data_IF_417958535534
#
_entry.id   IF_417958535534
#
_cell.length_a   1.000
_cell.length_b   1.000
_cell.length_c   1.000
_cell.angle_alpha   90.00
_cell.angle_beta   90.00
_cell.angle_gamma   90.00
#
_symmetry.space_group_name_H-M   'P 1'
#
loop_
_entity.id
_entity.type
_entity.pdbx_description
1 polymer ?
#
# COMPACT_ATOMS: atom_id res chain seq x y z
N UNK A 1 3.85 -8.36 -19.34
CA UNK A 1 4.49 -8.28 -18.15
C UNK A 1 3.42 -7.99 -16.57
N UNK A 2 3.28 -8.69 -15.55
CA UNK A 2 2.59 -7.92 -14.45
C UNK A 2 3.29 -7.10 -13.43
N UNK A 3 2.10 -6.05 -13.68
CA UNK A 3 2.35 -4.66 -12.91
C UNK A 3 2.01 -4.84 -11.34
N UNK A 4 2.78 -4.08 -10.33
CA UNK A 4 2.83 -4.59 -8.95
C UNK A 4 2.96 -3.01 -8.29
N UNK A 5 2.30 -2.74 -7.25
CA UNK A 5 2.05 -1.60 -6.41
C UNK A 5 1.96 -2.12 -4.97
N UNK A 6 2.41 -0.86 -4.43
CA UNK A 6 2.10 -0.99 -2.83
C UNK A 6 1.34 0.71 -2.53
N UNK A 7 0.82 0.57 -1.53
CA UNK A 7 -0.26 1.71 -0.99
C UNK A 7 1.27 2.61 -0.37
N UNK A 8 1.52 3.43 -0.43
CA UNK A 8 2.02 5.11 0.32
C UNK A 8 1.70 5.75 0.81
N UNK A 9 0.07 5.57 1.11
CA UNK A 9 -0.93 6.40 1.89
C UNK A 9 -1.25 5.66 2.88
N UNK A 10 -1.71 6.71 4.04
CA UNK A 10 -2.67 5.92 5.38
C UNK A 10 -3.61 4.98 5.04
N UNK A 11 -4.12 4.88 3.97
CA UNK A 11 -5.59 4.24 3.33
C UNK A 11 -6.23 4.54 1.82
N UNK A 12 -6.09 3.69 1.29
CA UNK A 12 -6.68 3.84 -0.21
C UNK A 12 -7.98 2.98 -0.39
N UNK A 13 -9.02 3.78 -0.50
CA UNK A 13 -10.23 2.70 -0.90
C UNK A 13 -10.03 1.85 -2.03
N UNK A 14 -11.18 0.57 -1.61
CA UNK A 14 -10.76 -0.12 -2.42
C UNK A 14 -12.21 -0.50 -3.19
N UNK A 15 -12.13 0.04 -4.40
CA UNK A 15 -13.85 0.63 -5.55
C UNK A 15 -14.07 -0.68 -6.06
N UNK A 16 -15.58 -0.89 -5.75
CA UNK A 16 -16.36 -2.06 -6.67
C UNK A 16 -15.95 -1.90 -8.32
N UNK A 17 -16.12 -0.47 -8.49
CA UNK A 17 -16.31 -0.22 -10.39
C UNK A 17 -14.97 0.82 -10.30
N UNK A 18 -14.37 1.30 -11.29
CA UNK A 18 -13.76 2.23 -11.80
C UNK A 18 -14.38 3.30 -11.59
N UNK A 19 -15.09 4.36 -10.72
CA UNK A 19 -15.89 5.27 -10.56
C UNK A 19 -15.98 5.60 -9.32
N UNK A 20 -16.10 7.02 -9.17
CA UNK A 20 -15.75 7.74 -7.71
C UNK A 20 -17.23 7.95 -7.04
N UNK A 21 -18.05 7.17 -8.16
CA UNK A 21 -19.86 7.06 -7.69
C UNK A 21 -20.02 5.37 -6.66
N UNK A 22 -19.10 4.29 -7.36
CA UNK A 22 -19.08 3.19 -6.46
C UNK A 22 -18.93 3.03 -5.15
N UNK A 23 -19.63 2.05 -5.57
CA UNK A 23 -19.53 1.38 -3.50
C UNK A 23 -17.79 1.21 -3.00
N UNK A 24 -17.56 1.22 -1.89
CA UNK A 24 -16.20 1.40 -0.93
C UNK A 24 -16.40 -0.34 -0.87
N UNK A 25 -15.36 -1.39 -1.68
CA UNK A 25 -15.59 -2.68 -0.85
C UNK A 25 -14.63 -3.02 -0.47
N UNK A 26 -13.64 -2.67 -0.17
CA UNK A 26 -12.54 -2.97 1.27
C UNK A 26 -11.48 -1.56 0.64
N UNK A 27 -10.65 -1.86 1.53
CA UNK A 27 -9.31 -0.54 1.52
C UNK A 27 -7.93 -1.39 1.80
N UNK A 28 -6.85 -0.97 1.53
CA UNK A 28 -5.16 -0.89 1.48
C UNK A 28 -4.75 -0.21 2.25
N UNK A 29 -4.31 -0.51 2.76
CA UNK A 29 -3.49 0.20 4.30
C UNK A 29 -2.11 0.54 3.94
N UNK A 30 -1.20 1.03 4.56
CA UNK A 30 0.29 1.45 4.05
C UNK A 30 1.10 0.41 4.08
N UNK A 31 1.59 0.19 3.57
CA UNK A 31 2.81 -0.81 3.39
C UNK A 31 2.06 -2.05 2.70
N UNK A 32 0.94 -1.84 2.57
CA UNK A 32 0.24 -3.64 1.60
C UNK A 32 0.56 -3.14 0.02
N UNK A 33 0.69 -4.30 -0.56
CA UNK A 33 0.93 -4.74 -1.99
C UNK A 33 0.45 -5.29 -2.72
N UNK A 34 0.43 -5.24 -3.78
CA UNK A 34 -0.93 -6.02 -4.95
C UNK A 34 -0.61 -5.69 -6.04
N UNK A 35 -1.42 -6.80 -6.89
CA UNK A 35 -0.76 -7.48 -8.13
C UNK A 35 -1.94 -6.38 -9.01
N UNK A 36 -1.30 -5.74 -10.00
CA UNK A 36 -2.55 -4.87 -11.33
C UNK A 36 -2.73 -5.72 -11.77
N UNK A 37 -4.20 -5.74 -12.19
CA UNK A 37 -4.76 -6.98 -13.40
C UNK A 37 -5.00 -6.08 -14.53
N UNK A 38 -5.58 -5.08 -14.56
CA UNK A 38 -5.90 -3.96 -15.85
C UNK A 38 -5.90 -2.52 -15.30
N UNK A 39 -5.87 -1.72 -16.13
CA UNK A 39 -6.09 -0.52 -16.19
C UNK A 39 -7.06 -0.10 -17.10
N UNK A 40 -8.05 0.83 -16.88
CA UNK A 40 -9.03 1.75 -17.36
C UNK A 40 -8.78 3.14 -17.37
N UNK A 41 -8.41 4.13 -17.99
CA UNK A 41 -8.02 5.15 -17.48
C UNK A 41 -7.24 5.39 -16.33
N UNK A 42 -7.72 6.24 -15.35
CA UNK A 42 -7.26 6.36 -13.84
C UNK A 42 -7.41 5.47 -12.89
N UNK A 43 -8.07 4.56 -13.22
CA UNK A 43 -7.84 3.61 -12.79
C UNK A 43 -7.51 1.94 -12.66
N UNK A 44 -6.79 1.73 -11.45
CA UNK A 44 -6.45 0.25 -11.77
C UNK A 44 -7.55 -0.98 -10.88
N UNK A 45 -7.10 -2.17 -11.56
CA UNK A 45 -7.87 -2.98 -11.07
C UNK A 45 -6.89 -3.64 -10.52
N UNK A 46 -7.37 -4.12 -8.76
CA UNK A 46 -5.77 -4.73 -8.58
C UNK A 46 -6.37 -6.19 -7.73
N UNK A 47 -5.45 -6.98 -7.32
CA UNK A 47 -5.54 -8.10 -6.23
C UNK A 47 -4.69 -7.96 -5.36
N UNK A 48 -5.21 -8.19 -3.81
CA UNK A 48 -4.71 -7.91 -2.70
C UNK A 48 -3.77 -9.01 -2.65
N UNK A 49 -2.51 -9.29 -2.11
CA UNK A 49 -1.65 -10.66 -1.67
C UNK A 49 -2.49 -11.31 -0.44
N UNK A 50 -2.83 -10.89 0.57
CA UNK A 50 -3.46 -11.63 1.54
C UNK A 50 -4.63 -12.23 1.64
N UNK A 51 -5.07 -11.56 0.93
CA UNK A 51 -6.65 -12.40 0.71
C UNK A 51 -7.21 -12.63 -0.42
N UNK A 52 -6.33 -12.34 -1.47
CA UNK A 52 -6.38 -12.22 -2.91
C UNK A 52 -7.89 -11.51 -3.59
N UNK A 53 -8.17 -10.33 -2.80
CA UNK A 53 -9.33 -9.58 -3.13
C UNK A 53 -9.08 -8.66 -4.07
N UNK A 54 -10.68 -8.31 -5.10
CA UNK A 54 -10.50 -7.83 -6.28
C UNK A 54 -11.07 -6.41 -6.41
N UNK A 55 -10.51 -5.36 -6.75
CA UNK A 55 -11.55 -4.31 -6.91
C UNK A 55 -10.69 -3.17 -7.21
N UNK A 56 -11.24 -1.69 -7.37
CA UNK A 56 -10.50 -0.72 -8.15
C UNK A 56 -9.88 0.59 -7.42
N UNK A 57 -8.77 0.82 -7.77
CA UNK A 57 -8.12 1.56 -6.88
C UNK A 57 -7.25 2.93 -8.15
N UNK A 58 -7.17 4.15 -7.62
CA UNK A 58 -6.75 5.33 -8.45
C UNK A 58 -5.63 5.12 -8.49
N UNK A 59 -5.24 5.12 -9.96
CA UNK A 59 -3.67 4.65 -10.24
C UNK A 59 -2.92 5.73 -9.70
N UNK A 60 -2.76 7.47 -9.08
CA UNK A 60 -2.46 8.27 -8.69
C UNK A 60 -2.09 7.74 -7.13
N UNK A 61 -2.94 6.99 -6.55
CA UNK A 61 -2.84 6.83 -5.09
C UNK A 61 -2.16 5.45 -4.75
N UNK A 62 -1.32 4.95 -5.35
CA UNK A 62 -0.39 4.00 -5.02
C UNK A 62 0.84 3.83 -6.07
N UNK A 63 2.18 3.28 -5.21
CA UNK A 63 3.30 3.52 -6.27
C UNK A 63 3.60 2.21 -6.35
N UNK A 64 4.12 2.44 -8.15
CA UNK A 64 4.86 1.26 -8.66
C UNK A 64 6.06 0.61 -7.96
N UNK A 65 5.64 -0.95 -8.13
CA UNK A 65 7.20 -1.42 -7.57
C UNK A 65 7.38 -2.65 -8.57
N UNK A 66 8.52 -2.46 -8.44
CA UNK A 66 9.34 -3.81 -9.67
C UNK A 66 9.47 -5.07 -9.06
N UNK A 67 9.13 -6.20 -9.77
CA UNK A 67 9.12 -7.17 -9.44
C UNK A 67 9.93 -8.17 -8.55
N UNK A 68 10.94 -7.37 -8.17
CA UNK A 68 11.94 -7.82 -7.57
C UNK A 68 11.91 -7.81 -5.95
N UNK A 69 11.21 -6.50 -5.72
CA UNK A 69 10.69 -5.63 -4.48
C UNK A 69 9.04 -6.27 -4.32
N UNK A 70 8.10 -7.00 -4.98
CA UNK A 70 7.05 -7.15 -4.73
C UNK A 70 7.38 -8.56 -3.98
N UNK A 71 8.10 -9.56 -4.81
CA UNK A 71 8.50 -10.79 -4.26
C UNK A 71 9.27 -11.04 -2.74
N UNK A 72 10.44 -9.96 -2.61
CA UNK A 72 10.97 -9.78 -1.44
C UNK A 72 9.76 -9.27 -0.21
N UNK A 73 8.42 -8.41 -0.67
CA UNK A 73 7.30 -8.27 0.16
C UNK A 73 6.57 -9.19 0.52
N UNK A 74 6.79 -10.49 -0.34
CA UNK A 74 5.71 -11.62 -0.14
C UNK A 74 6.52 -12.53 0.89
N UNK A 75 7.88 -12.31 0.90
CA UNK A 75 8.58 -13.40 1.78
C UNK A 75 8.81 -12.68 3.13
N UNK A 76 8.50 -11.40 3.25
CA UNK A 76 9.08 -10.66 4.37
C UNK A 76 8.31 -11.09 5.40
N UNK A 77 8.82 -11.02 6.64
CA UNK A 77 8.12 -11.05 8.31
C UNK A 77 8.15 -9.46 7.99
N UNK A 78 6.47 -8.88 8.21
CA UNK A 78 6.73 -7.44 7.67
C UNK A 78 6.49 -7.22 9.36
N UNK A 79 6.37 -5.92 10.10
CA UNK A 79 6.41 -5.30 10.80
C UNK A 79 5.06 -4.91 11.10
N UNK A 80 3.96 -4.91 11.63
CA UNK A 80 2.69 -4.51 11.81
C UNK A 80 2.21 -3.12 12.79
N UNK A 81 1.95 -2.02 12.73
CA UNK A 81 1.27 -1.00 13.33
C UNK A 81 0.33 -1.31 14.44
N UNK A 82 0.47 -1.26 15.47
CA UNK A 82 -0.50 -2.08 16.46
C UNK A 82 -1.41 -0.62 17.52
N UNK A 83 -1.15 0.08 17.45
CA UNK A 83 -1.51 1.32 18.10
C UNK A 83 -2.79 2.16 17.03
N UNK A 84 -4.00 2.58 16.80
CA UNK A 84 -4.85 3.18 16.33
C UNK A 84 -4.49 4.05 15.43
N UNK A 85 -3.45 4.89 15.57
CA UNK A 85 -2.97 5.86 14.63
C UNK A 85 -1.95 6.17 15.40
N UNK A 86 -0.49 5.57 14.45
CA UNK A 86 0.87 6.35 14.51
C UNK A 86 1.23 7.46 13.66
N UNK A 87 1.91 7.80 13.52
CA UNK A 87 2.66 8.63 12.49
C UNK A 87 3.96 8.36 12.24
N UNK A 88 4.29 8.73 10.66
CA UNK A 88 5.47 8.15 9.94
C UNK A 88 6.08 9.49 9.12
N UNK A 89 7.27 9.29 8.92
CA UNK A 89 7.90 10.37 8.63
C UNK A 89 8.63 10.04 6.92
N UNK A 90 7.77 11.13 5.52
CA UNK A 90 8.19 9.90 4.46
C UNK A 90 8.40 11.39 3.64
N UNK A 91 10.19 12.04 3.45
CA UNK A 91 10.50 13.04 2.89
C UNK A 91 10.46 14.49 3.62
N UNK A 92 10.53 14.10 4.84
CA UNK A 92 10.44 15.20 6.07
C UNK A 92 8.87 15.70 5.72
N UNK A 93 7.91 15.20 5.42
CA UNK A 93 6.76 15.13 5.68
C UNK A 93 5.71 14.10 6.65
N UNK A 94 4.98 14.86 7.49
CA UNK A 94 4.51 13.56 8.47
C UNK A 94 3.37 13.24 8.05
N UNK A 95 3.10 11.78 7.78
CA UNK A 95 1.37 11.15 7.39
C UNK A 95 1.05 10.17 8.29
N UNK A 96 -0.27 10.19 8.75
CA UNK A 96 -0.87 9.22 9.52
C UNK A 96 -0.75 7.41 8.66
N UNK A 97 -0.35 6.66 9.72
CA UNK A 97 -0.68 5.38 9.55
C UNK A 97 -2.05 4.92 10.97
N UNK A 98 -2.58 3.98 9.95
CA UNK A 98 -3.57 3.12 11.14
C UNK A 98 -3.53 2.06 11.72
N UNK A 99 -3.85 1.30 12.59
CA UNK A 99 -4.11 -0.25 13.19
C UNK A 99 -3.95 -1.14 11.81
N UNK A 100 -2.86 -2.01 11.89
CA UNK A 100 -2.74 -3.02 10.98
C UNK A 100 -2.12 -2.41 9.32
N UNK A 101 -1.70 -1.25 9.71
CA UNK A 101 -0.57 -0.72 8.83
C UNK A 101 0.77 -1.99 8.44
N UNK A 102 1.03 -1.92 7.34
CA UNK A 102 2.33 -2.91 7.29
C UNK A 102 3.89 -1.70 7.19
N UNK A 103 5.07 -2.25 7.81
CA UNK A 103 6.22 -1.39 7.84
C UNK A 103 6.98 -2.07 7.28
N UNK A 104 7.10 -1.87 5.64
CA UNK A 104 8.22 -2.76 5.27
C UNK A 104 9.42 -2.08 5.49
N UNK A 105 10.67 -3.11 5.34
CA UNK A 105 11.70 -2.96 5.94
C UNK A 105 11.72 -2.31 7.11
N UNK A 106 11.18 -2.25 8.17
CA UNK A 106 11.70 -1.17 9.72
C UNK A 106 12.70 -2.04 10.27
N UNK A 107 13.46 -0.95 10.55
CA UNK A 107 14.75 -1.98 11.34
C UNK A 107 14.93 -0.58 12.32
N UNK A 108 15.45 -0.11 13.50
CA UNK A 108 15.47 0.39 14.36
C UNK A 108 15.04 2.00 13.88
N UNK A 109 13.86 2.08 13.73
CA UNK A 109 12.92 2.77 13.37
C UNK A 109 13.03 3.73 11.97
N UNK A 110 12.90 3.09 11.04
CA UNK A 110 13.76 3.72 9.58
C UNK A 110 13.29 2.58 9.21
N UNK A 111 12.38 2.88 8.05
CA UNK A 111 11.88 1.85 6.50
C UNK A 111 11.78 2.53 5.52
N UNK A 112 11.62 1.64 4.39
CA UNK A 112 11.37 1.97 3.13
C UNK A 112 10.45 1.55 2.47
N UNK A 113 9.63 2.09 1.59
CA UNK A 113 8.62 2.10 1.08
C UNK A 113 8.54 2.27 -0.80
N UNK A 114 8.53 1.26 -1.64
CA UNK A 114 8.74 2.10 -3.23
C UNK A 114 9.76 2.79 -3.04
N UNK A 115 10.87 2.62 -2.86
CA UNK A 115 11.96 3.36 -3.00
C UNK A 115 12.39 4.68 -1.93
N UNK A 116 11.78 4.94 -1.19
CA UNK A 116 11.63 6.15 -0.39
C UNK A 116 11.69 5.75 0.66
N UNK A 117 12.55 6.06 1.52
CA UNK A 117 12.89 6.16 3.27
C UNK A 117 11.64 6.88 3.95
N UNK A 118 10.95 6.32 5.09
CA UNK A 118 10.22 6.76 5.58
C UNK A 118 11.25 6.54 6.96
N UNK A 119 10.80 7.14 8.49
CA UNK A 119 10.93 7.08 9.74
C UNK A 119 9.57 6.74 10.64
N UNK A 120 10.19 5.75 11.10
CA UNK A 120 9.10 5.70 12.27
C UNK A 120 9.12 5.79 13.93
N UNK A 121 8.81 6.30 14.67
CA UNK A 121 9.45 6.69 16.08
C UNK A 121 8.51 5.57 16.66
N UNK A 122 7.45 4.84 16.55
CA UNK A 122 6.72 3.97 17.51
C UNK A 122 7.08 3.33 18.77
#
# INVERSE_FOLDING_TARGET
MSQHGICNLSVIPLMSEPSHRSEVVSQILFGEHFSCLEERGDWTQIQTEPDHYKGWVLTSQYEKILITEFQELCKSNVLTAFDLIQVVEINGQFTTIVFGSNLPSLTSGRGKIAGTEYTFDG
#
